data_IF_370644260056
#
_entry.id   IF_370644260056
#
_cell.length_a   1.000
_cell.length_b   1.000
_cell.length_c   1.000
_cell.angle_alpha   90.00
_cell.angle_beta   90.00
_cell.angle_gamma   90.00
#
_symmetry.space_group_name_H-M   'P 1'
#
loop_
_entity.id
_entity.type
_entity.pdbx_description
1 polymer ?
#
# COMPACT_ATOMS: atom_id res chain seq x y z
N UNK A 1 20.61 20.41 3.16
CA UNK A 1 19.76 19.81 4.21
C UNK A 1 20.84 18.51 4.62
N UNK A 2 20.90 18.77 5.61
CA UNK A 2 21.91 17.38 6.37
C UNK A 2 20.24 16.06 6.90
N UNK A 3 20.71 15.17 6.09
CA UNK A 3 20.17 13.72 6.15
C UNK A 3 20.34 13.57 7.61
N UNK A 4 19.02 13.18 8.09
CA UNK A 4 19.20 11.89 9.23
C UNK A 4 20.42 10.78 8.68
N UNK A 5 21.56 10.48 9.75
CA UNK A 5 22.01 9.24 9.43
C UNK A 5 21.63 8.29 10.09
N UNK A 6 21.45 6.84 9.31
CA UNK A 6 20.84 5.54 9.38
C UNK A 6 20.29 5.00 8.01
N UNK A 7 20.01 3.93 8.29
CA UNK A 7 19.65 2.70 7.33
C UNK A 7 17.86 3.02 7.14
N UNK A 8 17.05 3.32 6.73
CA UNK A 8 15.34 4.08 6.82
C UNK A 8 15.50 5.37 6.81
N UNK A 9 16.68 6.36 6.95
CA UNK A 9 16.45 7.54 7.37
C UNK A 9 15.76 8.54 6.32
N UNK A 10 14.75 8.82 6.64
CA UNK A 10 14.69 10.28 5.26
C UNK A 10 14.45 11.30 5.42
N UNK A 11 14.41 12.13 4.61
CA UNK A 11 14.26 13.61 4.25
C UNK A 11 12.89 14.09 4.97
N UNK A 12 12.67 15.51 6.12
CA UNK A 12 11.47 15.77 6.32
C UNK A 12 10.56 16.44 5.73
N UNK A 13 10.80 16.57 4.23
CA UNK A 13 10.17 17.55 3.50
C UNK A 13 8.91 16.84 2.29
N UNK A 14 8.26 16.61 1.71
CA UNK A 14 7.57 16.67 1.24
C UNK A 14 8.43 15.55 0.32
N UNK A 15 7.96 14.20 -0.29
CA UNK A 15 9.09 13.07 -0.79
C UNK A 15 8.25 12.17 -1.62
N UNK A 16 8.89 11.37 -2.66
CA UNK A 16 7.83 10.53 -3.38
C UNK A 16 6.66 10.93 -3.94
N UNK A 17 6.78 12.32 -4.75
CA UNK A 17 5.59 12.62 -5.76
C UNK A 17 5.53 11.49 -6.66
N UNK A 18 4.37 11.15 -6.62
CA UNK A 18 2.96 10.10 -7.82
C UNK A 18 2.63 10.64 -8.75
N UNK A 19 1.70 10.07 -9.48
CA UNK A 19 0.13 10.46 -10.07
C UNK A 19 -0.91 9.59 -8.96
N UNK A 20 -1.98 9.75 -8.52
CA UNK A 20 -2.65 8.75 -8.44
C UNK A 20 -3.37 8.12 -9.89
N UNK A 21 -3.64 6.99 -10.22
CA UNK A 21 -3.98 6.54 -11.13
C UNK A 21 -5.37 6.34 -11.73
N UNK A 22 -6.14 6.39 -10.27
CA UNK A 22 -7.66 6.20 -10.13
C UNK A 22 -8.56 7.64 -10.51
N UNK A 23 -7.99 8.96 -10.31
CA UNK A 23 -8.08 10.22 -10.38
C UNK A 23 -6.89 11.33 -11.27
N UNK A 24 -7.82 11.92 -12.07
CA UNK A 24 -6.92 13.12 -12.85
C UNK A 24 -6.47 14.15 -11.92
N UNK A 25 -5.26 14.69 -12.77
CA UNK A 25 -4.76 16.09 -12.20
C UNK A 25 -4.28 16.36 -10.63
N UNK A 26 -3.97 14.97 -9.97
CA UNK A 26 -3.91 14.34 -8.79
C UNK A 26 -2.72 14.21 -7.73
N UNK A 27 -2.24 14.49 -7.67
CA UNK A 27 -0.49 14.23 -7.03
C UNK A 27 -0.66 13.41 -5.62
N UNK A 28 0.26 12.79 -5.10
CA UNK A 28 0.52 11.89 -4.01
C UNK A 28 2.07 12.35 -3.67
N UNK A 29 2.10 12.72 -2.01
CA UNK A 29 3.14 12.93 -1.81
C UNK A 29 3.27 12.46 -0.16
N UNK A 30 4.74 11.65 0.06
CA UNK A 30 4.74 11.19 1.66
C UNK A 30 5.84 12.10 2.12
N UNK A 31 5.25 12.58 3.58
CA UNK A 31 5.86 12.95 4.75
C UNK A 31 6.56 12.10 6.07
N UNK A 32 7.55 12.21 6.41
CA UNK A 32 8.12 11.77 7.18
C UNK A 32 7.79 12.07 8.91
N UNK A 33 6.97 11.36 9.65
CA UNK A 33 6.46 12.05 10.91
C UNK A 33 7.26 11.73 12.29
N UNK A 34 8.38 11.06 12.09
CA UNK A 34 9.54 10.69 13.15
C UNK A 34 10.52 11.25 12.57
N UNK A 35 10.84 12.85 12.08
CA UNK A 35 11.90 13.62 11.51
C UNK A 35 12.76 13.44 10.77
N UNK A 36 12.43 12.07 10.13
CA UNK A 36 13.19 11.55 8.99
C UNK A 36 14.26 10.32 9.88
N UNK A 37 14.30 10.19 11.41
CA UNK A 37 14.65 9.64 11.96
C UNK A 37 14.54 8.25 12.32
N UNK A 38 15.36 7.08 11.71
CA UNK A 38 14.79 5.86 12.27
C UNK A 38 14.71 5.51 13.72
N UNK A 39 15.62 6.49 14.35
CA UNK A 39 15.89 6.28 16.10
C UNK A 39 14.50 6.72 16.70
N UNK A 40 14.13 7.49 16.32
CA UNK A 40 12.72 8.19 17.25
C UNK A 40 11.42 6.81 17.06
N UNK A 41 11.01 6.85 18.26
CA UNK A 41 10.21 6.06 18.36
C UNK A 41 8.66 7.01 18.38
N UNK A 42 8.35 6.40 17.24
CA UNK A 42 6.65 6.73 16.93
C UNK A 42 5.50 6.06 16.99
N UNK A 43 4.17 6.22 16.41
CA UNK A 43 3.63 5.03 16.48
C UNK A 43 3.08 5.12 15.18
N UNK A 44 3.43 6.23 13.84
CA UNK A 44 3.77 5.86 12.92
C UNK A 44 4.97 6.95 12.56
N UNK A 45 5.53 6.48 11.23
CA UNK A 45 6.60 6.77 10.75
C UNK A 45 6.39 7.95 9.69
N UNK A 46 5.21 7.49 8.79
CA UNK A 46 4.64 8.15 7.49
C UNK A 46 3.48 8.78 7.24
N UNK A 47 3.21 9.38 6.77
CA UNK A 47 2.27 10.39 6.19
C UNK A 47 1.76 10.66 5.19
N UNK A 48 0.62 9.70 4.13
CA UNK A 48 0.12 10.34 2.75
C UNK A 48 -0.56 11.41 2.43
N UNK A 49 0.24 12.35 1.51
CA UNK A 49 -1.11 13.20 1.31
C UNK A 49 -1.22 13.49 -0.03
N UNK A 50 -2.31 13.73 -0.56
CA UNK A 50 -3.11 14.14 -1.84
C UNK A 50 -2.68 15.66 -1.94
N UNK A 51 -2.25 16.24 -3.35
CA UNK A 51 -2.81 17.64 -3.88
C UNK A 51 -3.05 17.70 -5.05
N UNK A 52 -4.30 18.28 -5.34
CA UNK A 52 -5.13 18.39 -6.16
C UNK A 52 -4.58 19.86 -6.84
N UNK A 53 -4.99 19.84 -8.10
CA UNK A 53 -4.77 20.64 -9.45
C UNK A 53 -5.63 21.85 -8.76
N UNK A 54 -5.10 23.27 -8.78
CA UNK A 54 -3.84 23.81 -9.50
C UNK A 54 -2.41 23.87 -8.71
N UNK A 55 -2.49 22.65 -7.65
CA UNK A 55 -1.48 22.77 -7.02
C UNK A 55 -0.72 23.69 -5.96
N UNK A 56 -1.50 24.72 -5.92
CA UNK A 56 -1.43 26.08 -5.13
C UNK A 56 -1.39 25.97 -3.93
N UNK A 57 -2.03 24.88 -3.10
CA UNK A 57 -2.90 24.47 -1.92
C UNK A 57 -1.15 23.62 -1.18
N UNK A 58 -1.79 23.44 0.72
CA UNK A 58 -1.43 22.44 0.99
C UNK A 58 -2.04 21.04 0.96
N UNK A 59 -1.54 20.21 0.70
CA UNK A 59 -2.46 18.78 -0.06
C UNK A 59 -2.79 18.04 2.13
N UNK A 60 -3.89 17.71 1.11
CA UNK A 60 -4.74 16.76 2.61
C UNK A 60 -4.22 15.27 2.47
N UNK A 61 -4.07 15.20 3.73
CA UNK A 61 -4.19 13.96 4.50
C UNK A 61 -4.75 12.58 3.85
N UNK A 62 -4.50 11.49 3.54
CA UNK A 62 -5.22 11.12 3.45
C UNK A 62 -4.46 9.42 4.45
N UNK A 63 -3.83 8.78 4.80
CA UNK A 63 -3.48 7.65 5.31
C UNK A 63 -2.44 8.04 6.43
N UNK A 64 -2.13 7.52 7.35
CA UNK A 64 -0.96 7.18 8.23
C UNK A 64 -0.33 5.86 8.26
N UNK A 65 1.12 5.69 8.09
CA UNK A 65 1.78 4.27 7.94
C UNK A 65 2.39 4.18 9.29
N UNK A 66 2.08 2.74 9.73
CA UNK A 66 3.51 2.28 10.89
C UNK A 66 4.87 2.21 10.57
N UNK A 67 5.06 1.30 9.32
CA UNK A 67 6.35 2.31 9.16
C UNK A 67 6.62 2.76 7.89
N UNK A 68 7.64 3.15 7.03
CA UNK A 68 7.83 3.86 5.58
C UNK A 68 6.80 3.00 4.56
N UNK A 69 6.02 3.93 4.05
CA UNK A 69 4.91 3.50 2.72
C UNK A 69 6.29 3.93 1.83
N UNK A 70 5.70 2.84 0.61
CA UNK A 70 6.30 2.91 -0.58
C UNK A 70 5.56 2.61 -1.48
N UNK A 71 4.66 1.84 -1.59
CA UNK A 71 3.55 1.74 -2.75
C UNK A 71 2.17 2.36 -2.62
N UNK A 72 1.20 2.03 -3.56
CA UNK A 72 0.19 2.47 -3.21
C UNK A 72 -0.49 1.69 -4.51
N UNK A 73 -1.50 0.59 -4.69
CA UNK A 73 -2.42 0.03 -5.75
C UNK A 73 -3.46 1.17 -5.26
N UNK A 74 -4.00 1.75 -6.19
CA UNK A 74 -5.36 2.63 -6.85
C UNK A 74 -6.50 1.32 -6.98
N UNK A 75 -7.38 1.55 -6.82
CA UNK A 75 -8.81 0.91 -6.98
C UNK A 75 -10.08 1.99 -7.26
N UNK A 76 -10.99 2.45 -6.74
CA UNK A 76 -11.45 3.48 -7.04
C UNK A 76 -11.04 5.00 -6.20
N UNK A 77 -11.97 5.81 -6.71
CA UNK A 77 -11.81 7.13 -5.72
C UNK A 77 -11.74 6.91 -4.20
N UNK A 78 -12.70 5.60 -3.55
CA UNK A 78 -13.10 5.20 -2.71
C UNK A 78 -12.43 4.29 -1.96
N UNK A 79 -11.85 3.85 -2.32
CA UNK A 79 -10.62 2.56 -2.21
C UNK A 79 -9.35 2.40 -2.86
N UNK A 80 -8.72 2.02 -2.07
CA UNK A 80 -6.96 1.46 -2.40
C UNK A 80 -6.28 0.81 -1.61
N UNK A 81 -5.10 0.57 -1.89
CA UNK A 81 -4.18 -0.86 -0.83
C UNK A 81 -3.13 0.36 -0.94
N UNK A 82 -2.27 0.42 0.59
CA UNK A 82 -1.07 1.00 0.60
C UNK A 82 0.02 -0.07 1.30
N UNK A 83 1.23 0.03 0.53
CA UNK A 83 2.01 -0.86 1.64
C UNK A 83 3.01 0.01 2.58
N UNK A 84 3.71 -0.47 3.73
CA UNK A 84 5.07 0.15 4.09
C UNK A 84 5.84 -0.86 4.61
N UNK A 85 6.97 -0.73 4.60
CA UNK A 85 7.72 -1.81 5.04
C UNK A 85 8.78 -1.09 6.27
N UNK A 86 9.50 -2.26 7.18
CA UNK A 86 10.69 -1.83 8.30
C UNK A 86 11.89 -2.91 8.04
N UNK A 87 12.94 -2.32 7.67
CA UNK A 87 14.47 -2.76 7.22
C UNK A 87 14.49 -3.63 8.46
N UNK A 88 14.48 -3.59 9.45
CA UNK A 88 15.22 -3.72 10.51
C UNK A 88 14.62 -4.97 11.20
N UNK A 89 13.02 -5.18 11.12
CA UNK A 89 12.39 -6.17 11.51
C UNK A 89 12.36 -7.28 10.37
N UNK A 90 12.37 -6.45 9.08
CA UNK A 90 11.49 -7.30 8.03
C UNK A 90 10.08 -7.07 7.53
N UNK A 91 9.40 -6.36 8.73
CA UNK A 91 8.30 -6.44 8.60
C UNK A 91 7.33 -5.06 7.34
N UNK A 92 6.77 -6.25 6.80
CA UNK A 92 5.49 -5.35 5.94
C UNK A 92 4.11 -5.56 6.45
N UNK A 93 3.45 -4.00 6.04
CA UNK A 93 1.67 -4.01 6.28
C UNK A 93 1.40 -3.61 4.90
N UNK A 94 -0.14 -4.20 5.03
CA UNK A 94 -0.90 -3.92 3.68
C UNK A 94 -2.21 -3.13 4.56
N UNK A 95 -2.52 -1.99 4.18
CA UNK A 95 -3.68 -1.00 4.54
C UNK A 95 -5.06 -1.08 3.21
N UNK A 96 -6.13 -1.55 3.80
CA UNK A 96 -7.15 -1.07 2.48
C UNK A 96 -7.37 0.55 3.39
N UNK A 97 -7.59 1.60 2.71
CA UNK A 97 -7.77 3.00 3.00
C UNK A 97 -9.28 3.44 2.15
N UNK A 98 -9.54 4.29 2.35
CA UNK A 98 -10.40 5.23 1.40
C UNK A 98 -9.88 6.52 0.86
N UNK A 99 -9.48 6.50 -0.02
CA UNK A 99 -8.28 8.16 -0.25
C UNK A 99 -9.00 8.99 -0.28
N UNK A 100 -10.36 9.35 -0.18
CA UNK A 100 -11.11 10.60 -0.46
C UNK A 100 -11.87 10.79 1.03
N UNK A 101 -11.77 9.92 2.05
CA UNK A 101 -12.46 10.15 3.58
C UNK A 101 -11.35 9.66 4.42
N UNK A 102 -10.27 10.49 4.46
CA UNK A 102 -9.01 10.63 5.94
C UNK A 102 -9.75 9.92 7.62
N UNK A 103 -11.09 10.28 7.76
CA UNK A 103 -12.03 9.89 8.66
C UNK A 103 -12.45 8.70 9.30
N UNK A 104 -12.23 8.21 8.15
CA UNK A 104 -12.33 6.36 7.90
C UNK A 104 -11.22 5.33 8.18
N UNK A 105 -11.15 4.93 9.62
CA UNK A 105 -9.87 4.23 9.97
C UNK A 105 -9.56 2.87 8.94
N UNK A 106 -8.27 2.75 8.38
CA UNK A 106 -7.93 2.02 7.50
C UNK A 106 -7.47 0.63 7.76
N UNK A 107 -7.97 -0.33 7.16
CA UNK A 107 -8.39 -1.44 7.73
C UNK A 107 -6.79 -2.45 7.13
N UNK A 108 -5.88 -2.87 8.13
CA UNK A 108 -4.82 -3.41 8.35
C UNK A 108 -5.43 -5.17 7.71
N UNK A 109 -4.94 -4.91 6.16
CA UNK A 109 -4.91 -6.67 5.23
C UNK A 109 -4.37 -7.83 5.78
N UNK A 110 -2.67 -6.65 5.67
CA UNK A 110 -1.66 -7.95 6.13
C UNK A 110 -0.51 -7.51 7.52
N UNK A 111 0.11 -8.85 7.80
CA UNK A 111 0.72 -8.10 8.75
C UNK A 111 2.17 -8.90 8.93
N UNK A 112 2.87 -9.05 7.72
CA UNK A 112 3.92 -10.08 7.79
C UNK A 112 5.70 -9.59 8.26
N UNK A 113 6.06 -11.04 7.92
CA UNK A 113 8.21 -10.45 7.45
C UNK A 113 7.34 -10.72 6.29
N UNK A 114 8.30 -9.76 5.26
CA UNK A 114 8.31 -9.98 3.49
C UNK A 114 8.99 -10.55 3.24
N UNK A 115 10.69 -11.47 3.71
CA UNK A 115 10.86 -12.26 3.73
C UNK A 115 10.49 -13.99 3.80
N UNK A 116 9.52 -14.28 4.62
CA UNK A 116 8.62 -15.18 4.41
C UNK A 116 7.88 -15.56 3.43
N UNK A 117 8.59 -16.29 2.83
CA UNK A 117 8.00 -16.31 1.03
C UNK A 117 6.67 -17.53 1.54
N UNK A 118 6.62 -18.22 2.54
CA UNK A 118 5.37 -19.02 2.75
C UNK A 118 3.81 -18.51 3.14
N UNK A 119 4.39 -16.79 3.50
CA UNK A 119 3.24 -16.21 3.91
C UNK A 119 2.83 -15.00 3.10
N UNK A 120 3.33 -14.95 1.69
CA UNK A 120 3.41 -14.09 0.71
C UNK A 120 1.74 -14.20 0.01
N UNK A 121 1.02 -13.28 0.38
CA UNK A 121 -0.63 -13.09 0.10
C UNK A 121 -0.56 -12.85 -1.74
N UNK A 122 0.58 -13.11 -2.20
CA UNK A 122 0.97 -12.80 -3.65
C UNK A 122 0.70 -11.26 -4.12
N UNK A 123 0.68 -11.34 -5.26
CA UNK A 123 0.40 -9.86 -6.17
C UNK A 123 -1.58 -9.32 -6.69
N UNK A 124 -2.06 -7.96 -6.37
CA UNK A 124 -3.20 -7.86 -6.67
C UNK A 124 -2.90 -7.93 -8.16
N UNK A 125 -4.26 -8.71 -8.95
CA UNK A 125 -4.18 -8.27 -10.81
C UNK A 125 -4.56 -6.79 -10.69
N UNK A 126 -3.99 -6.22 -11.35
CA UNK A 126 -4.40 -5.08 -12.25
C UNK A 126 -5.21 -4.54 -13.72
N UNK A 127 -5.90 -4.19 -13.85
CA UNK A 127 -6.31 -3.65 -15.29
C UNK A 127 -6.22 -2.20 -15.84
N UNK A 128 -6.20 -1.72 -17.41
CA UNK A 128 -6.22 -0.16 -17.73
C UNK A 128 -7.02 0.17 -17.39
N UNK A 129 -7.23 1.39 -16.53
CA UNK A 129 -8.37 2.25 -16.51
C UNK A 129 -8.40 2.91 -18.12
N UNK A 130 -10.06 4.28 -18.09
CA UNK A 130 -10.37 5.05 -19.18
C UNK A 130 -8.52 5.76 -19.77
N UNK A 131 -8.35 6.33 -18.56
CA UNK A 131 -6.93 6.84 -18.30
C UNK A 131 -5.46 6.23 -18.95
N UNK A 132 -5.67 4.87 -19.23
CA UNK A 132 -4.22 4.17 -19.54
C UNK A 132 -3.73 3.99 -18.59
N UNK A 133 -4.06 4.12 -16.86
CA UNK A 133 -3.41 3.77 -16.18
C UNK A 133 -3.93 2.81 -15.27
N UNK A 134 -2.81 2.15 -14.65
CA UNK A 134 -3.16 0.81 -13.91
C UNK A 134 -3.93 0.65 -12.88
N UNK A 135 -4.93 0.28 -12.63
CA UNK A 135 -5.13 0.24 -10.86
C UNK A 135 -6.64 -1.10 -10.55
N UNK A 136 -6.21 -1.47 -9.40
CA UNK A 136 -7.43 -3.20 -9.02
C UNK A 136 -8.51 -3.22 -9.92
N UNK A 137 -8.21 -4.43 -10.10
CA UNK A 137 -9.15 -5.09 -10.74
C UNK A 137 -10.47 -5.54 -9.78
N UNK A 138 -11.60 -4.43 -9.93
CA UNK A 138 -12.37 -5.02 -9.02
C UNK A 138 -14.01 -5.52 -9.54
N UNK A 139 -14.37 -6.91 -8.92
CA UNK A 139 -15.50 -6.97 -9.87
C UNK A 139 -16.11 -7.00 -8.21
N UNK A 140 -17.55 -7.27 -8.21
CA UNK A 140 -18.39 -6.99 -6.87
C UNK A 140 -17.71 -6.96 -6.02
N UNK A 141 -16.72 -5.58 -5.45
CA UNK A 141 -16.47 -5.38 -4.02
C UNK A 141 -15.10 -6.54 -4.07
N UNK A 142 -14.84 -7.30 -4.82
CA UNK A 142 -13.65 -8.39 -4.71
C UNK A 142 -12.39 -8.04 -5.61
N UNK A 143 -11.19 -7.85 -5.05
CA UNK A 143 -10.02 -8.02 -5.82
C UNK A 143 -9.50 -9.55 -5.92
N UNK A 144 -8.54 -9.79 -6.84
CA UNK A 144 -7.72 -10.88 -6.90
C UNK A 144 -6.40 -10.74 -6.68
N UNK A 145 -5.77 -11.64 -6.20
CA UNK A 145 -4.30 -12.12 -6.29
C UNK A 145 -3.68 -13.17 -6.45
N UNK A 146 -2.57 -13.00 -7.51
CA UNK A 146 -1.82 -14.37 -7.92
C UNK A 146 -0.68 -14.82 -6.97
N UNK A 147 -0.50 -15.55 -6.20
CA UNK A 147 0.61 -16.16 -5.83
C UNK A 147 1.58 -17.23 -5.95
N UNK A 148 2.48 -17.03 -5.57
CA UNK A 148 3.43 -18.19 -6.38
C UNK A 148 3.51 -19.90 -5.14
N UNK A 149 2.70 -19.25 -4.29
CA UNK A 149 2.21 -20.10 -3.17
C UNK A 149 3.44 -21.61 -2.71
N UNK A 150 4.61 -20.90 -2.40
CA UNK A 150 5.88 -21.79 -1.51
C UNK A 150 5.64 -22.36 -0.37
N UNK A 151 5.40 -23.49 -0.38
CA UNK A 151 6.02 -24.66 0.75
C UNK A 151 6.48 -25.58 0.91
N UNK A 152 6.84 -26.32 2.31
CA UNK A 152 8.20 -27.38 2.67
C UNK A 152 7.94 -28.70 1.39
N UNK A 153 6.72 -28.62 0.83
CA UNK A 153 6.58 -29.65 0.16
C UNK A 153 6.81 -29.12 -1.45
N UNK A 154 7.22 -27.74 -1.84
CA UNK A 154 7.04 -27.50 -3.15
C UNK A 154 6.35 -26.32 -3.38
N UNK A 155 5.89 -25.54 -4.88
CA UNK A 155 5.72 -24.63 -5.15
C UNK A 155 3.96 -24.80 -5.52
N UNK A 156 2.80 -24.13 -5.42
CA UNK A 156 1.87 -24.20 -5.84
C UNK A 156 1.07 -23.17 -5.80
N UNK A 157 1.35 -22.74 -7.02
CA UNK A 157 0.31 -21.29 -7.63
C UNK A 157 -0.81 -20.72 -7.43
N UNK A 158 -1.17 -19.99 -6.97
CA UNK A 158 -2.68 -20.00 -6.32
C UNK A 158 -3.27 -18.29 -6.98
N UNK A 159 -4.61 -18.45 -7.42
CA UNK A 159 -5.60 -17.41 -6.72
C UNK A 159 -6.34 -17.17 -5.96
N UNK A 160 -6.77 -15.89 -5.16
CA UNK A 160 -6.81 -15.66 -4.12
C UNK A 160 -8.05 -14.56 -4.70
N UNK A 161 -9.25 -14.48 -4.28
CA UNK A 161 -10.17 -13.65 -3.75
C UNK A 161 -10.52 -13.41 -2.82
N UNK A 162 -10.31 -11.71 -2.45
CA UNK A 162 -10.55 -11.04 -0.82
C UNK A 162 -11.86 -10.03 -1.58
N UNK A 163 -12.83 -9.94 -0.42
CA UNK A 163 -13.89 -8.89 -0.73
C UNK A 163 -13.22 -7.84 0.02
N UNK A 164 -13.56 -6.71 -0.15
CA UNK A 164 -12.67 -5.28 0.33
C UNK A 164 -13.76 -5.02 1.13
N UNK A 165 -14.38 -4.89 1.28
CA UNK A 165 -15.80 -5.03 2.38
C UNK A 165 -16.10 -5.92 3.23
N UNK A 166 -16.12 -6.73 2.86
CA UNK A 166 -16.00 -7.93 4.67
C UNK A 166 -14.59 -8.31 4.50
N UNK A 167 -13.44 -8.51 4.07
CA UNK A 167 -12.00 -8.78 4.13
C UNK A 167 -11.96 -10.48 4.17
N UNK A 168 -13.20 -10.79 3.48
CA UNK A 168 -13.21 -12.63 3.23
C UNK A 168 -12.23 -12.74 2.07
N UNK A 169 -11.26 -13.67 2.53
CA UNK A 169 -10.77 -14.05 1.84
C UNK A 169 -10.52 -15.88 1.09
N UNK A 170 -10.97 -16.28 -0.37
CA UNK A 170 -11.38 -17.28 -0.69
C UNK A 170 -10.62 -17.56 -1.68
N UNK A 171 -9.76 -19.01 -1.28
CA UNK A 171 -8.81 -19.95 -2.53
C UNK A 171 -10.00 -19.92 -3.73
N UNK A 172 -9.75 -19.31 -4.85
CA UNK A 172 -10.59 -19.99 -5.89
C UNK A 172 -10.00 -21.05 -6.76
N UNK A 173 -8.40 -20.75 -6.83
CA UNK A 173 -7.55 -21.95 -7.49
C UNK A 173 -6.43 -22.03 -6.98
N UNK A 174 -5.94 -23.35 -6.97
CA UNK A 174 -4.61 -23.82 -6.72
C UNK A 174 -4.20 -24.85 -7.23
N UNK A 175 -2.89 -25.02 -7.74
CA UNK A 175 -2.22 -25.48 -8.82
C UNK A 175 -1.57 -26.41 -8.11
N UNK A 176 -2.16 -27.71 -8.80
CA UNK A 176 -1.73 -29.10 -7.94
C UNK A 176 -0.09 -29.74 -8.01
N UNK A 177 0.39 -28.88 -9.34
CA UNK A 177 1.41 -28.96 -9.66
C UNK A 177 2.76 -27.95 -9.66
#
# INVERSE_FOLDING_TARGET
EDLPKGFMAERTGKRDFSWRNDKPATLTYTMALDGGDPENKVAFRDEIFQLEAPFNQEGSSMLKTINRAYDIEWGTNDVAIAHDYWWNTRNTKSYIFNPSDASQKPILLSDRNYQDSYSDPGNFITERNSMGSSVLTIVKDNVFALGDGYTEEGQFPFVDQLNLKTQKKNRIYQSEY
#
